data_IF_680745356063
#
_entry.id   IF_680745356063
#
_cell.length_a   1.000
_cell.length_b   1.000
_cell.length_c   1.000
_cell.angle_alpha   90.00
_cell.angle_beta   90.00
_cell.angle_gamma   90.00
#
_symmetry.space_group_name_H-M   'P 1'
#
loop_
_entity.id
_entity.type
_entity.pdbx_description
1 polymer ?
#
# COMPACT_ATOMS: atom_id res chain seq x y z
N UNK A 1 10.19 0.48 12.93
CA UNK A 1 11.00 -0.07 11.20
C UNK A 1 10.67 0.38 10.14
N UNK A 2 11.00 1.45 9.35
CA UNK A 2 9.99 1.77 7.65
C UNK A 2 10.78 0.87 6.88
N UNK A 3 9.50 0.36 6.00
CA UNK A 3 10.06 -0.45 4.88
C UNK A 3 9.73 0.50 3.35
N UNK A 4 10.10 0.02 2.43
CA UNK A 4 10.22 1.25 1.29
C UNK A 4 10.28 0.00 -0.10
N UNK A 5 9.85 0.40 -0.96
CA UNK A 5 9.50 -0.52 -2.48
C UNK A 5 9.38 0.67 -3.24
N UNK A 6 10.00 0.26 -4.76
CA UNK A 6 9.48 0.75 -6.52
C UNK A 6 10.04 2.08 -6.18
N UNK A 7 10.34 3.08 -5.41
CA UNK A 7 10.24 4.57 -5.81
C UNK A 7 11.11 5.48 -4.29
N UNK A 8 12.36 5.98 -5.49
CA UNK A 8 13.19 7.40 -4.74
C UNK A 8 13.40 6.73 -3.18
N UNK A 9 14.49 5.66 -3.33
CA UNK A 9 15.16 4.69 -2.05
C UNK A 9 16.25 5.24 -1.16
N UNK A 10 17.08 5.95 -2.11
CA UNK A 10 18.40 6.26 -1.62
C UNK A 10 18.10 7.50 -0.22
N UNK A 11 17.15 8.40 -0.56
CA UNK A 11 17.55 9.56 0.51
C UNK A 11 16.97 8.79 1.79
N UNK A 12 15.55 7.42 1.34
CA UNK A 12 14.99 7.01 3.02
C UNK A 12 15.92 6.03 3.68
N UNK A 13 16.61 5.01 2.50
CA UNK A 13 17.26 4.50 3.17
C UNK A 13 18.52 5.34 3.82
N UNK A 14 19.10 6.09 3.45
CA UNK A 14 20.40 7.07 3.94
C UNK A 14 19.83 7.46 5.25
N UNK A 15 18.37 7.40 5.44
CA UNK A 15 17.57 8.12 6.98
C UNK A 15 17.27 6.62 7.66
N UNK A 16 17.81 5.27 7.51
CA UNK A 16 17.54 3.78 8.05
C UNK A 16 16.11 3.37 7.53
N UNK A 17 15.36 3.92 6.37
CA UNK A 17 14.50 2.61 6.17
C UNK A 17 15.39 1.76 5.29
N UNK A 18 14.15 -0.16 5.29
CA UNK A 18 14.36 -0.70 4.61
C UNK A 18 14.39 -1.33 3.14
N UNK A 19 15.25 -0.76 2.33
CA UNK A 19 13.89 -1.35 0.74
C UNK A 19 14.08 -3.05 1.56
N UNK A 20 13.07 -3.41 0.18
CA UNK A 20 12.32 -4.37 0.23
C UNK A 20 12.35 -4.62 -1.44
N UNK A 21 11.77 -5.66 -2.54
CA UNK A 21 11.48 -5.74 -3.85
C UNK A 21 9.93 -5.96 -4.12
N UNK A 22 9.54 -6.12 -3.10
CA UNK A 22 7.62 -6.04 -3.19
C UNK A 22 7.32 -5.43 -2.63
N UNK A 23 5.93 -4.85 -2.68
CA UNK A 23 4.69 -4.36 -1.77
C UNK A 23 4.59 -5.17 -1.24
N UNK A 24 4.15 -6.61 -1.60
CA UNK A 24 4.13 -7.80 -0.66
C UNK A 24 4.71 -7.91 0.40
N UNK A 25 6.03 -7.78 0.22
CA UNK A 25 7.38 -7.85 1.67
C UNK A 25 7.14 -6.41 2.20
N UNK A 26 6.36 -5.57 1.61
CA UNK A 26 6.27 -4.83 3.02
C UNK A 26 5.00 -5.28 3.94
N UNK A 27 3.97 -5.16 3.21
CA UNK A 27 2.84 -6.02 3.79
C UNK A 27 3.34 -6.76 4.92
N UNK A 28 4.23 -7.74 4.46
CA UNK A 28 4.12 -9.09 5.25
C UNK A 28 4.76 -8.52 6.64
N UNK A 29 5.54 -7.76 6.58
CA UNK A 29 6.77 -7.03 7.66
C UNK A 29 5.84 -6.16 8.41
N UNK A 30 4.94 -5.18 8.39
CA UNK A 30 4.38 -4.33 8.27
C UNK A 30 2.99 -4.04 9.02
N UNK A 31 2.73 -3.95 10.11
CA UNK A 31 1.24 -3.94 10.67
C UNK A 31 0.59 -2.32 10.02
N UNK A 32 1.37 -1.34 9.65
CA UNK A 32 1.00 -0.22 9.41
C UNK A 32 1.21 -0.02 7.72
N UNK A 33 0.48 0.39 6.99
CA UNK A 33 1.19 0.20 5.38
C UNK A 33 0.63 1.46 4.90
N UNK A 34 1.63 2.47 4.67
CA UNK A 34 1.34 3.89 3.65
C UNK A 34 1.76 3.64 2.40
N UNK A 35 0.26 3.98 1.56
CA UNK A 35 0.64 3.98 0.28
C UNK A 35 0.34 5.34 -0.43
N UNK A 36 1.11 5.57 -1.21
CA UNK A 36 1.20 7.03 -2.08
C UNK A 36 1.47 6.64 -3.44
N UNK A 37 0.49 6.40 -4.49
CA UNK A 37 1.44 5.81 -6.13
C UNK A 37 0.86 7.09 -7.13
N UNK A 38 1.94 7.12 -7.72
CA UNK A 38 1.71 8.61 -8.37
C UNK A 38 0.87 8.06 -9.74
N UNK A 39 0.57 7.44 -10.40
CA UNK A 39 -0.47 6.71 -11.19
C UNK A 39 -1.38 5.83 -11.06
N UNK A 40 -3.04 6.41 -11.58
CA UNK A 40 -4.15 5.14 -11.31
C UNK A 40 -3.51 3.87 -11.40
N UNK A 41 -3.51 3.51 -13.30
CA UNK A 41 -2.64 2.07 -13.40
C UNK A 41 -2.07 1.66 -12.18
N UNK A 42 -1.20 2.00 -11.96
CA UNK A 42 0.06 1.42 -11.14
C UNK A 42 -0.57 1.16 -9.43
N UNK A 43 -1.29 1.55 -8.97
CA UNK A 43 -1.72 1.11 -7.97
C UNK A 43 -3.12 0.22 -7.57
N UNK A 44 -3.58 0.08 -8.85
CA UNK A 44 -4.26 -1.19 -8.51
C UNK A 44 -2.80 -2.20 -8.71
N UNK A 45 -2.31 -2.53 -9.20
CA UNK A 45 -1.32 -3.25 -9.62
C UNK A 45 -0.61 -3.61 -8.07
N UNK A 46 0.25 -2.33 -7.45
CA UNK A 46 0.51 -2.03 -6.21
C UNK A 46 0.08 -2.94 -4.89
N UNK A 47 -1.25 -2.95 -5.02
CA UNK A 47 -2.69 -3.19 -4.22
C UNK A 47 -3.01 -4.50 -4.83
N UNK A 48 -3.63 -4.82 -5.90
CA UNK A 48 -4.23 -5.92 -5.98
C UNK A 48 -3.49 -7.15 -6.79
N UNK A 49 -1.73 -6.66 -7.20
CA UNK A 49 -1.04 -8.00 -7.45
C UNK A 49 -1.48 -9.26 -7.30
N UNK A 50 -1.88 -10.20 -7.54
CA UNK A 50 -1.71 -11.87 -6.63
C UNK A 50 -0.09 -12.00 -6.34
N UNK A 51 0.71 -11.59 -6.83
CA UNK A 51 1.97 -12.63 -6.24
C UNK A 51 3.11 -11.64 -5.21
N UNK A 52 2.71 -10.33 -6.00
CA UNK A 52 3.39 -9.13 -5.48
C UNK A 52 2.52 -7.79 -4.68
N UNK A 53 1.56 -7.63 -5.00
CA UNK A 53 0.77 -6.70 -4.16
C UNK A 53 0.35 -6.37 -2.74
N UNK A 54 0.32 -5.44 -2.34
CA UNK A 54 -0.40 -4.76 -0.49
C UNK A 54 -1.28 -5.93 -0.25
N UNK A 55 -2.27 -6.11 -0.58
CA UNK A 55 -3.24 -7.29 -0.36
C UNK A 55 -3.09 -8.48 -0.11
N UNK A 56 -2.00 -8.93 -1.41
CA UNK A 56 -1.37 -10.46 -1.16
C UNK A 56 -0.33 -10.76 -0.23
N UNK A 57 0.06 -10.12 0.99
CA UNK A 57 0.54 -10.31 1.98
C UNK A 57 0.23 -9.53 3.28
N UNK A 58 -0.76 -9.23 3.74
CA UNK A 58 -1.14 -8.50 4.65
C UNK A 58 -2.03 -9.20 5.77
N UNK A 59 -1.43 -8.82 7.03
CA UNK A 59 -2.27 -10.59 7.70
C UNK A 59 -3.67 -9.84 8.56
N UNK A 60 -4.09 -10.35 9.67
CA UNK A 60 -4.94 -9.68 10.40
C UNK A 60 -5.05 -8.70 11.22
N UNK A 61 -5.73 -7.70 10.86
CA UNK A 61 -5.25 -6.60 12.14
C UNK A 61 -4.45 -5.40 11.44
N UNK A 62 -3.87 -5.87 10.40
CA UNK A 62 -2.72 -4.72 9.09
C UNK A 62 -4.11 -3.76 8.99
N UNK A 63 -3.79 -2.48 9.10
CA UNK A 63 -3.99 -0.98 8.65
C UNK A 63 -3.31 -0.69 7.28
N UNK A 64 -4.21 -0.56 6.28
CA UNK A 64 -3.70 0.49 4.83
C UNK A 64 -4.24 2.26 4.78
N UNK A 65 -2.89 2.42 4.77
CA UNK A 65 -3.39 3.97 4.63
C UNK A 65 -3.30 4.35 3.58
N UNK A 66 -4.64 4.85 2.55
CA UNK A 66 -4.10 5.07 0.96
C UNK A 66 -4.12 6.69 1.35
N UNK A 67 -3.00 7.52 0.62
CA UNK A 67 -3.04 8.28 0.28
C UNK A 67 -2.81 9.15 -1.26
N UNK A 68 -3.44 8.02 -2.02
CA UNK A 68 -3.59 8.25 -3.27
C UNK A 68 -4.65 8.78 -4.14
N UNK A 69 -4.34 9.43 -4.99
CA UNK A 69 -5.95 9.94 -5.75
C UNK A 69 -6.28 9.22 -6.80
N UNK A 70 -7.31 8.55 -6.19
CA UNK A 70 -8.18 7.39 -6.73
C UNK A 70 -9.51 7.37 -7.35
N UNK A 71 -9.95 6.62 -8.24
CA UNK A 71 -11.03 6.28 -8.79
C UNK A 71 -11.82 5.80 -7.53
N UNK A 72 -13.66 6.23 -6.69
CA UNK A 72 -14.03 5.50 -5.63
C UNK A 72 -14.21 4.54 -5.89
N UNK A 73 -14.68 3.66 -7.14
CA UNK A 73 -14.34 2.05 -7.53
C UNK A 73 -13.28 1.59 -6.84
N UNK A 74 -12.32 2.00 -7.73
CA UNK A 74 -10.89 1.17 -6.79
C UNK A 74 -10.65 1.05 -5.29
N UNK A 75 -11.17 1.91 -4.80
CA UNK A 75 -10.74 2.12 -3.21
C UNK A 75 -11.87 1.26 -2.51
N UNK A 76 -12.84 1.41 -3.42
CA UNK A 76 -13.94 0.20 -2.54
C UNK A 76 -13.28 -0.95 -2.53
N UNK A 77 -12.99 -1.19 -3.82
CA UNK A 77 -12.78 -3.08 -4.28
C UNK A 77 -11.38 -3.20 -3.17
N UNK A 78 -10.72 -2.58 -3.36
CA UNK A 78 -9.35 -2.77 -2.21
C UNK A 78 -9.88 -2.90 -0.83
N UNK A 79 -11.01 -1.75 -0.40
CA UNK A 79 -11.64 -2.23 0.86
C UNK A 79 -11.95 -3.50 1.39
N UNK A 80 -12.53 -3.79 0.20
CA UNK A 80 -13.59 -5.22 0.47
C UNK A 80 -12.43 -5.99 0.34
N UNK A 81 -11.13 -6.25 -0.72
CA UNK A 81 -10.42 -7.59 -0.47
C UNK A 81 -9.76 -7.22 0.83
N UNK A 82 -9.35 -6.32 1.53
CA UNK A 82 -8.58 -6.12 3.01
C UNK A 82 -9.81 -6.39 3.94
N UNK A 83 -10.95 -6.25 4.04
CA UNK A 83 -12.11 -6.84 4.78
C UNK A 83 -12.21 -8.43 4.72
N UNK A 84 -11.99 -8.98 3.43
CA UNK A 84 -11.78 -10.77 3.50
C UNK A 84 -10.66 -11.04 4.19
N UNK A 85 -9.40 -10.30 4.20
CA UNK A 85 -8.32 -10.51 5.38
C UNK A 85 -7.87 -10.30 6.62
N UNK A 86 -9.14 -9.65 7.33
CA UNK A 86 -9.95 -9.44 8.42
C UNK A 86 -8.33 -7.44 8.51
N UNK A 87 -8.35 -7.04 7.65
CA UNK A 87 -7.17 -5.55 7.45
C UNK A 87 -8.32 -4.54 7.76
N UNK A 88 -7.55 -3.19 8.23
CA UNK A 88 -8.71 -2.15 7.99
C UNK A 88 -7.95 -1.32 6.86
N UNK A 89 -8.48 -1.22 5.67
CA UNK A 89 -7.92 0.18 4.37
C UNK A 89 -8.74 1.54 4.85
N UNK A 90 -7.99 2.48 5.26
CA UNK A 90 -8.40 3.77 5.16
C UNK A 90 -8.29 4.64 3.81
N UNK A 91 -8.60 5.10 2.93
CA UNK A 91 -9.24 5.67 1.48
C UNK A 91 -8.99 7.39 2.46
N UNK A 92 -7.91 7.87 2.10
CA UNK A 92 -7.73 9.63 1.95
C UNK A 92 -8.31 10.24 0.74
N UNK A 93 -9.30 10.85 0.76
CA UNK A 93 -9.39 11.81 -0.22
C UNK A 93 -9.00 12.83 -0.23
N UNK A 94 -7.72 13.15 -0.86
CA UNK A 94 -7.19 14.76 -1.25
C UNK A 94 -7.91 15.68 -2.35
N UNK A 95 -8.68 16.56 -1.97
CA UNK A 95 -9.59 16.97 -2.51
C UNK A 95 -8.82 18.42 -3.12
N UNK A 96 -8.30 18.62 -4.58
CA UNK A 96 -7.48 19.85 -4.94
C UNK A 96 -8.09 20.82 -5.31
N UNK A 97 -8.16 21.84 -4.19
CA UNK A 97 -8.89 22.90 -4.61
C UNK A 97 -8.22 23.74 -5.47
#
# INVERSE_FOLDING_TARGET
MIKITICITKPLIDLGAKFVETPREVAQNSDVIICIVGYPKDERRVMLGEKDGVISGIGKGSVIIDMTTSEPSLAREISEKAAEKGAIYIYIYIRLS
#
